data_IF_107654367956
#
_entry.id   IF_107654367956
#
_cell.length_a   1.000
_cell.length_b   1.000
_cell.length_c   1.000
_cell.angle_alpha   90.00
_cell.angle_beta   90.00
_cell.angle_gamma   90.00
#
_symmetry.space_group_name_H-M   'P 1'
#
loop_
_entity.id
_entity.type
_entity.pdbx_description
1 polymer ?
#
# COMPACT_ATOMS: atom_id res chain seq x y z
N UNK A 1 -9.46 14.56 6.57
CA UNK A 1 -9.23 13.57 6.05
C UNK A 1 -9.88 12.06 6.86
N UNK A 2 -10.90 11.22 6.12
CA UNK A 2 -11.32 10.11 6.79
C UNK A 2 -10.41 9.03 6.92
N UNK A 3 -9.79 8.36 7.88
CA UNK A 3 -8.82 7.45 7.97
C UNK A 3 -9.15 6.31 8.77
N UNK A 4 -9.53 4.83 7.98
CA UNK A 4 -9.37 3.60 8.53
C UNK A 4 -8.47 2.92 9.11
N UNK A 5 -8.17 2.29 9.93
CA UNK A 5 -6.94 1.50 10.61
C UNK A 5 -7.21 0.20 10.49
N UNK A 6 -6.77 -0.89 9.97
CA UNK A 6 -7.01 -2.20 10.20
C UNK A 6 -5.71 -2.60 10.99
N UNK A 7 -5.67 -2.99 12.12
CA UNK A 7 -4.97 -4.12 12.75
C UNK A 7 -5.21 -4.79 13.82
N UNK A 8 -4.43 -5.84 14.59
CA UNK A 8 -5.23 -7.03 15.12
C UNK A 8 -4.45 -6.47 16.26
N UNK A 9 -3.59 -5.71 16.53
CA UNK A 9 -2.96 -5.37 18.20
C UNK A 9 -3.42 -3.93 18.42
N UNK A 10 -4.34 -4.27 19.65
CA UNK A 10 -4.81 -3.25 20.12
C UNK A 10 -4.06 -2.11 20.41
N UNK A 11 -2.35 -2.07 20.96
CA UNK A 11 -1.45 -1.33 21.10
C UNK A 11 -0.77 -0.66 19.85
N UNK A 12 -0.81 -0.92 18.55
CA UNK A 12 -0.62 -0.47 17.05
C UNK A 12 -1.67 0.74 17.13
N UNK A 13 -2.83 -0.20 17.32
CA UNK A 13 -3.99 1.20 17.19
C UNK A 13 -4.14 2.05 17.71
N UNK A 14 -3.59 1.71 18.78
CA UNK A 14 -3.51 3.57 20.01
C UNK A 14 -2.61 4.14 19.64
N UNK A 15 -1.13 3.39 19.09
CA UNK A 15 -0.10 4.49 18.45
C UNK A 15 -0.51 5.22 17.45
N UNK A 16 -1.11 4.52 16.44
CA UNK A 16 -1.81 5.18 15.17
C UNK A 16 -2.95 6.00 15.42
N UNK A 17 -3.67 5.97 16.13
CA UNK A 17 -5.07 6.65 17.11
C UNK A 17 -4.32 7.95 17.28
N UNK A 18 -3.03 7.62 18.26
CA UNK A 18 -2.66 8.82 18.69
C UNK A 18 -1.41 9.64 17.82
N UNK A 19 -1.18 9.29 16.78
CA UNK A 19 -0.29 9.80 15.76
C UNK A 19 -1.22 10.60 14.95
N UNK A 20 -2.39 10.33 14.90
CA UNK A 20 -3.84 10.96 14.13
C UNK A 20 -4.07 11.85 14.76
N UNK A 21 -4.43 11.92 16.16
CA UNK A 21 -4.56 13.10 16.85
C UNK A 21 -4.43 14.03 17.42
N UNK A 22 -2.35 13.89 16.80
CA UNK A 22 -1.53 15.71 16.51
C UNK A 22 -2.02 16.15 15.77
N UNK A 23 -2.83 15.78 14.72
CA UNK A 23 -3.06 16.24 13.58
C UNK A 23 -4.82 16.36 13.36
N UNK A 24 -5.55 17.46 13.48
CA UNK A 24 -7.16 18.06 13.40
C UNK A 24 -8.00 17.60 12.30
N UNK A 25 -7.08 17.71 11.07
CA UNK A 25 -7.25 17.25 9.46
C UNK A 25 -7.62 16.07 9.45
N UNK A 26 -7.22 15.11 10.20
CA UNK A 26 -7.08 13.59 10.13
C UNK A 26 -8.75 13.14 11.54
N UNK A 27 -9.49 12.58 10.41
CA UNK A 27 -10.44 12.20 11.69
C UNK A 27 -10.20 10.40 11.28
N UNK A 28 -10.27 9.46 12.72
CA UNK A 28 -10.59 8.32 12.33
C UNK A 28 -11.79 7.61 12.65
N UNK A 29 -12.15 6.83 11.64
CA UNK A 29 -13.84 6.79 11.19
C UNK A 29 -14.30 5.34 12.13
N UNK A 30 -13.32 4.24 11.89
CA UNK A 30 -13.39 2.98 11.78
C UNK A 30 -11.62 2.37 12.19
N UNK A 31 -12.14 1.25 12.79
CA UNK A 31 -10.73 0.09 13.24
C UNK A 31 -11.50 -1.16 12.77
N UNK A 32 -10.74 -2.14 12.08
CA UNK A 32 -10.77 -3.16 11.23
C UNK A 32 -9.99 -4.21 12.47
N UNK A 33 -9.62 -5.76 12.88
CA UNK A 33 -9.21 -6.36 13.29
C UNK A 33 -8.74 -7.46 12.54
N UNK A 34 -9.21 -7.27 11.36
CA UNK A 34 -8.68 -8.42 10.11
C UNK A 34 -9.13 -7.59 8.92
N UNK A 35 -8.62 -8.48 7.78
CA UNK A 35 -8.70 -8.86 6.36
C UNK A 35 -10.54 -7.79 5.83
N UNK A 36 -10.75 -9.02 6.73
CA UNK A 36 -12.47 -9.63 6.16
C UNK A 36 -13.76 -8.47 6.87
N UNK A 37 -13.02 -7.97 7.75
CA UNK A 37 -14.05 -6.65 8.40
C UNK A 37 -12.82 -5.32 7.96
N UNK A 38 -12.48 -5.46 7.67
CA UNK A 38 -11.72 -4.26 6.78
C UNK A 38 -12.51 -4.03 5.45
N UNK A 39 -12.31 -5.11 4.63
CA UNK A 39 -13.72 -5.01 3.45
C UNK A 39 -14.91 -4.40 3.63
N UNK A 40 -15.46 -5.06 4.57
CA UNK A 40 -16.66 -4.67 5.09
C UNK A 40 -16.88 -2.60 5.63
N UNK A 41 -16.03 -2.76 6.48
CA UNK A 41 -15.77 -1.39 7.16
C UNK A 41 -15.65 -0.24 5.61
N UNK A 42 -15.01 -1.22 4.59
CA UNK A 42 -14.88 -0.54 3.41
C UNK A 42 -16.30 0.03 2.78
N UNK A 43 -16.69 -1.13 2.60
CA UNK A 43 -17.77 -1.27 1.86
C UNK A 43 -19.39 0.03 2.73
N UNK A 44 -19.33 -0.14 4.16
CA UNK A 44 -19.97 0.75 4.76
C UNK A 44 -19.92 1.72 4.86
N UNK A 45 -18.63 2.32 4.97
CA UNK A 45 -17.99 4.16 5.24
C UNK A 45 -16.91 3.53 4.79
N UNK A 46 -16.80 4.51 3.47
CA UNK A 46 -15.54 4.34 2.82
C UNK A 46 -14.54 5.43 3.17
N UNK A 47 -13.64 5.24 3.62
CA UNK A 47 -12.05 6.19 3.74
C UNK A 47 -11.29 7.01 3.14
N UNK A 48 -10.80 8.30 3.10
CA UNK A 48 -9.93 8.76 2.29
C UNK A 48 -8.37 8.10 2.05
N UNK A 49 -8.19 7.48 3.07
CA UNK A 49 -7.21 6.50 3.07
C UNK A 49 -7.57 5.38 4.36
N UNK A 50 -7.03 4.02 3.85
CA UNK A 50 -6.59 3.35 4.81
C UNK A 50 -5.64 2.73 5.43
N UNK A 51 -5.09 2.94 6.43
CA UNK A 51 -3.87 2.20 7.16
C UNK A 51 -4.11 0.64 7.57
N UNK A 52 -3.40 -0.27 6.53
CA UNK A 52 -3.23 -1.33 6.64
C UNK A 52 -2.26 -2.49 7.16
N UNK A 53 -2.56 -2.41 8.21
CA UNK A 53 -1.48 -4.00 8.54
C UNK A 53 -0.98 -4.67 7.75
N UNK A 54 0.13 -5.47 7.82
CA UNK A 54 0.59 -6.53 7.17
C UNK A 54 0.39 -7.95 6.95
N UNK A 55 0.68 -7.97 8.70
CA UNK A 55 0.43 -9.62 9.22
C UNK A 55 -0.49 -9.34 10.07
N UNK A 56 -1.77 -10.20 10.13
CA UNK A 56 -2.77 -10.36 10.70
C UNK A 56 -3.61 -11.81 10.86
N UNK A 57 -4.42 -12.23 11.50
CA UNK A 57 -4.86 -13.13 11.66
C UNK A 57 -5.78 -13.33 10.56
N UNK A 58 -6.43 -14.82 10.03
CA UNK A 58 -7.33 -15.26 8.72
C UNK A 58 -6.75 -14.58 7.49
N UNK A 59 -6.74 -13.35 7.36
CA UNK A 59 -7.09 -12.56 5.84
C UNK A 59 -5.89 -11.36 6.36
N UNK A 60 -4.61 -11.82 5.93
CA UNK A 60 -3.64 -11.17 6.16
C UNK A 60 -3.20 -9.28 4.66
N UNK A 61 -2.69 -8.56 5.49
CA UNK A 61 -3.38 -7.60 4.47
C UNK A 61 -2.78 -6.87 3.02
N UNK A 62 -2.17 -8.09 2.32
CA UNK A 62 -1.84 -8.32 1.06
C UNK A 62 -3.80 -8.54 0.33
N UNK A 63 -3.68 -9.92 0.96
CA UNK A 63 -5.53 -10.59 0.64
C UNK A 63 -6.14 -9.52 0.88
N UNK A 64 -6.52 -8.75 2.17
CA UNK A 64 -7.40 -7.89 2.28
C UNK A 64 -7.41 -6.26 1.16
N UNK A 65 -6.08 -5.84 0.64
CA UNK A 65 -5.26 -5.09 -0.21
C UNK A 65 -6.37 -5.38 -1.25
N UNK A 66 -5.52 -6.73 -2.17
CA UNK A 66 -7.04 -7.30 -2.95
C UNK A 66 -8.42 -6.64 -3.13
N UNK A 67 -8.91 -7.61 -2.11
CA UNK A 67 -10.51 -7.20 -2.10
C UNK A 67 -10.99 -6.35 -2.06
N UNK A 68 -10.09 -4.91 -1.41
CA UNK A 68 -10.92 -3.91 -0.95
C UNK A 68 -10.96 -3.14 -2.83
N UNK A 69 -9.26 -3.10 -3.24
CA UNK A 69 -9.00 -2.88 -4.79
C UNK A 69 -10.27 -3.43 -5.62
N UNK A 70 -10.55 -4.48 -5.54
CA UNK A 70 -11.67 -5.11 -6.49
C UNK A 70 -13.00 -5.00 -6.06
N UNK A 71 -13.72 -4.60 -4.84
CA UNK A 71 -14.96 -3.60 -4.83
C UNK A 71 -15.25 -2.62 -4.17
N UNK A 72 -14.46 -2.10 -3.60
CA UNK A 72 -15.08 -1.04 -2.96
C UNK A 72 -12.71 -0.11 -3.36
N UNK A 73 -12.57 0.52 -4.32
CA UNK A 73 -11.15 0.87 -4.13
C UNK A 73 -10.87 2.08 -3.74
N UNK A 74 -10.06 2.37 -2.77
CA UNK A 74 -9.44 3.52 -2.20
C UNK A 74 -8.35 3.42 -1.79
N UNK A 75 -7.70 4.54 -1.28
CA UNK A 75 -5.75 4.54 -0.89
C UNK A 75 -5.59 3.33 -0.22
N UNK A 76 -4.72 2.96 0.04
CA UNK A 76 -4.06 2.07 0.78
C UNK A 76 -2.66 1.94 1.29
N UNK A 77 -2.12 3.01 2.16
CA UNK A 77 -0.89 2.77 2.92
C UNK A 77 -0.58 1.61 4.30
N UNK A 78 0.27 1.12 3.56
CA UNK A 78 0.78 -0.32 4.25
C UNK A 78 1.46 0.21 5.50
N UNK A 79 1.08 -0.37 6.71
CA UNK A 79 1.98 -0.03 8.10
C UNK A 79 2.48 -1.45 8.82
N UNK A 80 3.70 -1.44 8.79
CA UNK A 80 4.05 -2.39 9.77
C UNK A 80 5.52 -2.35 10.49
N UNK A 81 5.97 -3.16 11.54
CA UNK A 81 6.99 -2.62 12.17
C UNK A 81 8.10 -3.01 11.38
N UNK A 82 8.59 -3.77 10.55
CA UNK A 82 9.54 -4.18 10.09
C UNK A 82 9.08 -4.29 8.57
N UNK A 83 9.45 -3.63 7.24
CA UNK A 83 9.14 -3.45 6.27
C UNK A 83 10.38 -4.42 5.62
N UNK A 84 11.74 -4.66 6.21
CA UNK A 84 12.62 -5.80 5.25
C UNK A 84 12.45 -7.26 5.85
N UNK A 85 11.75 -7.41 6.88
CA UNK A 85 11.24 -9.04 7.21
C UNK A 85 10.03 -9.56 6.80
N UNK A 86 9.11 -8.28 6.35
CA UNK A 86 8.27 -8.65 5.52
C UNK A 86 7.85 -8.21 4.27
N UNK A 87 9.31 -7.99 3.61
CA UNK A 87 8.99 -7.58 2.04
C UNK A 87 8.37 -8.40 1.10
N UNK A 88 8.04 -9.75 1.00
CA UNK A 88 7.36 -10.53 -0.02
C UNK A 88 5.64 -9.84 0.26
N UNK A 89 5.33 -10.01 1.19
CA UNK A 89 4.43 -9.50 1.60
C UNK A 89 3.66 -7.75 1.44
N UNK A 90 4.55 -7.05 1.15
CA UNK A 90 4.80 -5.68 1.19
C UNK A 90 4.95 -5.84 -0.51
N UNK A 91 5.44 -6.44 -1.15
CA UNK A 91 5.40 -6.19 -2.63
C UNK A 91 3.99 -7.09 -3.40
N UNK A 92 3.51 -8.07 -2.54
CA UNK A 92 2.71 -8.54 -2.70
C UNK A 92 1.28 -7.67 -2.87
N UNK A 93 1.01 -7.19 -1.69
CA UNK A 93 -0.11 -5.68 -1.99
C UNK A 93 0.28 -4.38 -1.78
N UNK A 94 1.28 -4.16 -2.72
CA UNK A 94 1.69 -3.36 -3.80
C UNK A 94 1.60 -3.29 -4.95
N UNK A 95 1.54 -4.66 -5.62
CA UNK A 95 1.00 -5.33 -6.83
C UNK A 95 -0.21 -5.76 -6.86
N UNK A 96 -1.32 -5.62 -5.69
CA UNK A 96 -3.00 -5.48 -5.37
C UNK A 96 -3.32 -3.98 -5.66
N UNK A 97 -2.30 -2.84 -5.05
CA UNK A 97 -2.56 -1.55 -5.72
C UNK A 97 -2.66 -0.85 -4.18
N UNK A 98 -2.08 -1.65 -3.25
CA UNK A 98 -1.46 -0.78 -2.41
C UNK A 98 -0.30 0.56 -2.79
N UNK A 99 -0.80 1.98 -2.41
CA UNK A 99 -0.05 2.57 -2.70
C UNK A 99 1.76 3.22 -2.39
N UNK A 100 2.20 2.68 -0.79
CA UNK A 100 3.02 3.08 -0.47
C UNK A 100 3.08 2.37 1.11
N UNK A 101 4.48 2.18 1.63
CA UNK A 101 4.71 1.56 3.08
C UNK A 101 5.32 2.47 4.10
N UNK A 102 4.88 2.29 5.52
CA UNK A 102 5.50 3.03 6.15
C UNK A 102 5.79 2.03 7.76
N UNK A 103 6.91 1.77 8.41
CA UNK A 103 6.97 2.21 9.39
C UNK A 103 6.32 2.22 10.68
N UNK A 104 5.46 1.47 11.49
CA UNK A 104 4.88 1.65 12.34
C UNK A 104 5.69 2.39 13.44
N UNK A 105 5.13 3.92 13.81
CA UNK A 105 5.94 5.08 14.94
C UNK A 105 5.60 4.03 16.02
N UNK A 106 7.08 4.18 17.11
CA UNK A 106 7.52 3.34 18.72
C UNK A 106 7.38 4.42 19.43
N UNK A 107 6.73 3.93 20.54
CA UNK A 107 6.26 4.72 21.52
C UNK A 107 7.73 5.32 22.61
N UNK A 108 8.83 4.17 22.39
CA UNK A 108 9.94 4.48 23.26
C UNK A 108 11.31 5.39 22.62
N UNK A 109 11.89 6.22 23.76
CA UNK A 109 12.79 6.40 23.27
C UNK A 109 13.02 8.50 22.71
N UNK A 110 11.81 8.57 22.46
CA UNK A 110 11.72 10.15 22.24
C UNK A 110 11.45 10.23 20.69
N UNK A 111 11.51 8.95 20.20
CA UNK A 111 11.26 8.65 18.41
C UNK A 111 10.12 8.82 17.87
N UNK A 112 8.83 8.85 19.18
CA UNK A 112 6.96 8.91 18.39
C UNK A 112 7.03 9.92 17.87
N UNK A 113 7.38 11.36 18.03
CA UNK A 113 7.22 12.48 17.14
C UNK A 113 7.44 12.41 15.51
N UNK A 114 8.86 11.95 15.28
CA UNK A 114 9.41 11.73 14.53
C UNK A 114 8.98 10.21 13.43
N UNK A 115 8.34 9.56 13.65
CA UNK A 115 7.82 8.40 13.73
C UNK A 115 6.22 8.62 12.93
N UNK A 116 5.62 9.88 14.30
CA UNK A 116 4.37 10.27 13.59
C UNK A 116 4.30 11.23 12.45
N UNK A 117 5.19 11.89 12.35
CA UNK A 117 5.67 12.95 11.53
C UNK A 117 5.24 12.35 10.37
N UNK A 118 6.64 11.18 9.86
CA UNK A 118 6.96 10.59 9.13
C UNK A 118 5.21 9.38 8.33
N UNK A 119 4.57 8.65 9.38
CA UNK A 119 3.87 8.33 8.84
C UNK A 119 2.30 9.81 8.80
N UNK A 120 2.06 10.74 8.83
CA UNK A 120 1.14 11.36 8.33
C UNK A 120 1.47 12.09 7.10
N UNK A 121 3.17 12.39 6.58
CA UNK A 121 3.77 12.90 5.57
C UNK A 121 3.10 11.96 4.56
N UNK A 122 3.24 10.47 4.91
CA UNK A 122 2.88 9.41 3.83
C UNK A 122 1.39 9.31 3.42
N UNK A 123 0.66 9.65 4.65
CA UNK A 123 -0.71 9.94 4.75
C UNK A 123 -1.34 10.54 3.44
N UNK A 124 -0.71 11.71 3.84
CA UNK A 124 -0.80 12.87 2.83
C UNK A 124 -0.63 12.42 1.43
N UNK A 125 0.42 12.54 1.35
CA UNK A 125 1.07 11.88 0.21
C UNK A 125 0.08 11.04 -0.85
N UNK A 126 -0.44 9.62 -0.12
CA UNK A 126 -1.15 8.56 -0.73
C UNK A 126 -2.46 9.51 -0.72
N UNK A 127 -2.86 10.12 0.05
CA UNK A 127 -4.49 10.77 -0.28
C UNK A 127 -4.34 11.70 -1.41
N UNK A 128 -2.69 12.36 -1.58
CA UNK A 128 -2.95 13.21 -3.16
C UNK A 128 -2.46 12.30 -4.05
N UNK A 129 -2.09 11.18 -4.24
CA UNK A 129 -2.22 10.47 -5.43
C UNK A 129 -2.78 9.63 -5.67
N UNK A 130 -3.81 9.47 -4.94
CA UNK A 130 -5.35 8.86 -5.24
C UNK A 130 -6.17 10.38 -5.77
N UNK A 131 -6.09 11.71 -5.52
CA UNK A 131 -7.18 12.52 -6.52
C UNK A 131 -6.60 13.09 -8.17
N UNK A 132 -5.13 12.54 -8.13
CA UNK A 132 -4.66 12.71 -9.54
C UNK A 132 -4.54 11.37 -10.63
N UNK A 133 -5.73 10.59 -10.19
CA UNK A 133 -5.98 9.86 -10.98
C UNK A 133 -7.59 9.62 -11.45
N UNK A 134 -8.12 10.92 -11.34
CA UNK A 134 -9.63 10.79 -11.32
C UNK A 134 -9.57 11.49 -13.17
N UNK A 135 -8.38 11.99 -13.20
CA UNK A 135 -8.16 12.11 -14.77
C UNK A 135 -7.81 10.84 -15.84
N UNK A 136 -8.67 10.17 -16.59
CA UNK A 136 -8.10 9.42 -17.57
C UNK A 136 -6.84 9.61 -17.91
N UNK A 137 -5.33 9.02 -17.66
CA UNK A 137 -4.09 9.21 -18.56
C UNK A 137 -4.75 9.07 -19.94
N UNK A 138 -4.42 9.67 -20.81
CA UNK A 138 -4.23 9.35 -22.31
C UNK A 138 -3.81 7.93 -22.62
N UNK A 139 -4.36 7.16 -22.84
CA UNK A 139 -3.98 5.99 -23.22
C UNK A 139 -2.78 6.13 -24.11
N UNK A 140 -1.54 6.06 -24.00
CA UNK A 140 -0.62 5.94 -24.69
C UNK A 140 -0.74 4.39 -25.70
N UNK A 141 -1.20 5.23 -26.81
CA UNK A 141 -0.53 4.24 -27.98
C UNK A 141 0.54 3.23 -28.13
N UNK A 142 0.68 1.78 -27.66
CA UNK A 142 1.61 1.21 -27.49
C UNK A 142 3.09 1.63 -28.54
N UNK A 143 3.87 2.27 -28.57
CA UNK A 143 5.09 2.69 -28.98
C UNK A 143 5.07 1.17 -30.39
N UNK A 144 5.13 2.05 -31.40
CA UNK A 144 5.61 1.10 -32.85
C UNK A 144 7.15 0.51 -32.39
N UNK A 145 6.96 -1.00 -31.73
CA UNK A 145 8.31 -1.42 -31.83
C UNK A 145 9.00 -1.65 -32.80
N UNK A 146 10.01 -1.07 -33.21
CA UNK A 146 10.79 -0.76 -34.45
C UNK A 146 11.95 -2.13 -33.81
N UNK A 147 12.00 -2.95 -35.09
CA UNK A 147 12.48 -4.42 -34.80
C UNK A 147 13.96 -3.97 -34.46
N UNK A 148 14.49 -4.89 -33.24
CA UNK A 148 15.67 -3.99 -32.50
C UNK A 148 17.16 -4.77 -33.71
N UNK A 149 17.81 -4.29 -33.75
CA UNK A 149 19.28 -4.60 -34.49
C UNK A 149 19.15 -6.14 -33.54
N UNK A 150 19.19 -7.44 -34.29
CA UNK A 150 19.34 -8.70 -33.57
C UNK A 150 20.92 -8.62 -32.99
N UNK A 151 21.97 -7.65 -32.88
CA UNK A 151 23.08 -7.84 -32.61
C UNK A 151 23.18 -6.73 -30.62
N UNK A 152 22.18 -6.44 -30.52
CA UNK A 152 21.80 -5.38 -29.07
C UNK A 152 21.16 -5.79 -28.35
N UNK A 153 21.77 -6.78 -27.23
CA UNK A 153 20.78 -7.39 -26.27
C UNK A 153 20.89 -6.61 -24.92
N UNK A 154 20.01 -5.33 -25.38
CA UNK A 154 19.79 -4.61 -23.99
C UNK A 154 18.39 -4.79 -23.73
N UNK A 155 18.01 -5.12 -22.53
CA UNK A 155 16.57 -5.25 -22.06
C UNK A 155 16.28 -3.80 -21.29
N UNK A 156 15.30 -3.01 -21.82
CA UNK A 156 15.12 -1.72 -20.92
C UNK A 156 13.84 -1.78 -20.59
N UNK A 157 13.38 -2.15 -19.33
CA UNK A 157 12.01 -2.77 -17.97
C UNK A 157 12.14 -1.45 -17.33
N UNK A 158 10.27 -0.77 -17.85
CA UNK A 158 10.13 0.43 -17.24
C UNK A 158 8.99 -0.09 -16.56
N UNK A 159 9.49 0.24 -14.87
CA UNK A 159 7.66 -0.17 -14.18
C UNK A 159 7.13 0.49 -13.26
N UNK A 160 6.23 0.66 -13.57
CA UNK A 160 5.09 1.12 -12.75
C UNK A 160 4.34 0.75 -11.28
N UNK A 161 3.59 1.26 -10.79
CA UNK A 161 2.71 0.50 -9.54
C UNK A 161 2.33 -1.07 -9.63
N UNK A 162 2.16 -1.38 -10.55
CA UNK A 162 2.09 -2.89 -11.26
C UNK A 162 3.48 -3.40 -11.39
N UNK A 163 4.47 -3.06 -11.84
CA UNK A 163 5.41 -3.56 -12.30
C UNK A 163 6.14 -4.53 -11.35
N UNK A 164 6.47 -4.60 -10.00
CA UNK A 164 7.03 -5.45 -9.32
C UNK A 164 6.44 -6.95 -9.23
N UNK A 165 5.26 -7.12 -9.59
CA UNK A 165 4.26 -8.39 -9.96
C UNK A 165 5.19 -8.96 -11.26
N UNK A 166 4.80 -8.20 -11.69
CA UNK A 166 5.02 -8.59 -13.55
C UNK A 166 6.24 -9.20 -13.42
N UNK A 167 7.69 -8.21 -13.02
CA UNK A 167 8.82 -8.23 -12.60
C UNK A 167 9.48 -9.82 -12.47
N UNK A 168 8.61 -9.90 -11.05
CA UNK A 168 8.37 -11.24 -10.68
C UNK A 168 8.15 -12.27 -11.31
N UNK A 169 7.29 -12.34 -11.91
CA UNK A 169 6.67 -13.74 -13.08
C UNK A 169 7.69 -13.51 -14.50
N UNK A 170 8.43 -12.71 -14.90
CA UNK A 170 9.43 -12.44 -15.69
C UNK A 170 10.81 -13.18 -15.42
N UNK A 171 11.24 -12.73 -13.88
CA UNK A 171 12.37 -13.45 -13.65
C UNK A 171 12.24 -15.26 -13.07
N UNK A 172 10.96 -15.18 -12.71
CA UNK A 172 10.79 -16.76 -12.38
C UNK A 172 10.63 -17.81 -13.68
N UNK A 173 10.46 -17.35 -14.99
CA UNK A 173 10.19 -17.70 -16.70
C UNK A 173 11.82 -17.78 -16.65
N UNK A 174 12.63 -16.91 -15.92
CA UNK A 174 14.37 -16.81 -17.04
C UNK A 174 14.78 -17.83 -16.22
N UNK A 175 14.66 -17.64 -14.97
CA UNK A 175 15.40 -18.93 -13.83
C UNK A 175 14.67 -20.40 -13.82
N UNK A 176 13.77 -20.59 -15.00
CA UNK A 176 13.35 -22.30 -14.71
C UNK A 176 14.08 -23.27 -15.48
N UNK A 177 15.16 -22.75 -16.69
CA UNK A 177 16.01 -23.44 -17.66
C UNK A 177 17.35 -23.16 -17.41
N UNK A 178 18.05 -22.88 -16.08
CA UNK A 178 19.36 -23.01 -15.79
C UNK A 178 19.76 -24.00 -14.84
#
# INVERSE_FOLDING_TARGET
MKIGIVNDVPMVVEILRRALAEHPAHQLIWVAQDGVQAAEMCAWQLPDVVLMDIIMPNVDGAEATRRIMQKTPCPILLVTADISANAVKVYEALGHGALDVVTTPVMTGGNFQQGAAALIAKIEKVARMSKKVEAPAPVHKPAVIREADPSTKLVVIGASAGGPAALAELCLLYTSDA
#
